data_IF_330496432690
#
_entry.id   IF_330496432690
#
_cell.length_a   1.000
_cell.length_b   1.000
_cell.length_c   1.000
_cell.angle_alpha   90.00
_cell.angle_beta   90.00
_cell.angle_gamma   90.00
#
_symmetry.space_group_name_H-M   'P 1'
#
loop_
_entity.id
_entity.type
_entity.pdbx_description
1 polymer ?
#
# COMPACT_ATOMS: atom_id res chain seq x y z
N UNK A 1 5.73 -1.22 -21.24
CA UNK A 1 6.82 -0.96 -21.34
C UNK A 1 6.82 -0.53 -20.15
N UNK A 2 8.13 -1.05 -19.02
CA UNK A 2 8.38 -1.01 -17.55
C UNK A 2 9.57 -1.23 -16.90
N UNK A 3 8.92 -2.22 -16.56
CA UNK A 3 10.71 -2.95 -16.24
C UNK A 3 12.03 -3.28 -17.45
N UNK A 4 12.94 -3.26 -17.04
CA UNK A 4 14.49 -2.90 -17.54
C UNK A 4 15.13 -4.41 -17.64
N UNK A 5 14.88 -5.29 -16.91
CA UNK A 5 15.51 -6.25 -16.47
C UNK A 5 14.30 -7.31 -16.96
N UNK A 6 14.35 -9.11 -17.02
CA UNK A 6 13.14 -10.57 -17.32
C UNK A 6 12.27 -10.16 -15.90
N UNK A 7 11.42 -10.16 -16.28
CA UNK A 7 9.86 -10.35 -14.90
C UNK A 7 10.12 -11.31 -14.82
N UNK A 8 9.90 -11.67 -13.35
CA UNK A 8 10.14 -13.15 -12.94
C UNK A 8 9.12 -13.56 -12.32
N UNK A 9 7.91 -12.72 -11.43
CA UNK A 9 6.66 -13.41 -11.40
C UNK A 9 5.93 -12.23 -11.60
N UNK A 10 4.43 -12.79 -11.76
CA UNK A 10 3.10 -11.70 -11.68
C UNK A 10 2.31 -12.23 -10.81
N UNK A 11 1.79 -11.43 -9.98
CA UNK A 11 0.24 -12.01 -9.50
C UNK A 11 -1.09 -10.63 -9.49
N UNK A 12 -2.23 -11.17 -9.15
CA UNK A 12 -3.11 -10.26 -9.06
C UNK A 12 -3.48 -10.29 -7.47
N UNK A 13 -3.82 -8.78 -6.88
CA UNK A 13 -4.24 -8.64 -5.99
C UNK A 13 -5.76 -9.25 -5.73
N UNK A 14 -6.01 -9.45 -4.82
CA UNK A 14 -7.23 -10.74 -4.24
C UNK A 14 -8.98 -10.09 -4.76
N UNK A 15 -8.77 -8.70 -4.50
CA UNK A 15 -9.67 -8.01 -5.43
C UNK A 15 -9.52 -7.73 -7.28
N UNK A 16 -8.73 -8.42 -7.63
CA UNK A 16 -8.51 -7.77 -8.70
C UNK A 16 -8.06 -6.63 -9.66
N UNK A 17 -7.90 -5.37 -8.79
CA UNK A 17 -7.88 -4.39 -8.89
C UNK A 17 -6.43 -3.78 -9.47
N UNK A 18 -5.50 -4.57 -8.82
CA UNK A 18 -3.89 -4.34 -9.14
C UNK A 18 -3.07 -5.39 -9.05
N UNK A 19 -2.38 -5.79 -10.29
CA UNK A 19 -1.36 -6.67 -10.28
C UNK A 19 -0.19 -5.58 -9.85
N UNK A 20 0.97 -6.73 -9.08
CA UNK A 20 1.85 -6.77 -8.68
C UNK A 20 3.15 -7.87 -9.61
N UNK A 21 4.54 -7.04 -9.69
CA UNK A 21 4.91 -7.38 -10.16
C UNK A 21 6.73 -7.49 -10.64
N UNK A 22 7.35 -8.99 -10.10
CA UNK A 22 8.93 -8.68 -9.57
C UNK A 22 9.92 -8.78 -10.97
N UNK A 23 11.26 -8.37 -11.03
CA UNK A 23 12.13 -8.59 -11.87
C UNK A 23 13.41 -8.58 -11.42
N UNK A 24 14.24 -8.77 -12.23
CA UNK A 24 15.94 -9.01 -11.99
C UNK A 24 16.54 -7.42 -11.61
N UNK A 25 15.60 -6.47 -12.34
CA UNK A 25 16.13 -4.64 -12.38
C UNK A 25 15.71 -4.57 -10.76
N UNK A 26 15.77 -5.58 -9.74
CA UNK A 26 15.38 -5.49 -7.96
C UNK A 26 14.36 -4.14 -7.84
N UNK A 27 13.03 -4.40 -8.42
CA UNK A 27 12.25 -3.49 -8.22
C UNK A 27 10.69 -4.51 -8.07
N UNK A 28 9.49 -4.16 -7.47
CA UNK A 28 8.19 -4.55 -7.29
C UNK A 28 8.00 -3.29 -7.72
N UNK A 29 7.12 -3.68 -9.12
CA UNK A 29 5.67 -2.85 -9.56
C UNK A 29 4.63 -3.39 -9.38
N UNK A 30 3.58 -1.75 -9.45
CA UNK A 30 2.46 -2.04 -9.03
C UNK A 30 1.31 -1.31 -10.18
N UNK A 31 0.48 -2.05 -10.50
CA UNK A 31 -0.13 -1.85 -12.23
C UNK A 31 -1.46 -2.04 -12.14
N UNK A 32 -2.26 -0.86 -12.96
CA UNK A 32 -3.83 -1.02 -12.84
C UNK A 32 -3.73 -2.20 -13.80
N UNK A 33 -5.43 -2.59 -14.19
CA UNK A 33 -5.85 -3.31 -14.74
C UNK A 33 -5.61 -2.99 -16.58
N UNK A 34 -5.54 -1.62 -16.40
CA UNK A 34 -5.26 -1.18 -17.50
C UNK A 34 -3.83 -1.02 -18.40
N UNK A 35 -2.87 -1.81 -17.17
CA UNK A 35 -1.24 -1.76 -17.73
C UNK A 35 -0.85 -0.12 -17.32
N UNK A 36 -1.41 0.67 -16.31
CA UNK A 36 -0.56 2.00 -15.98
C UNK A 36 -0.01 1.24 -14.94
N UNK A 37 1.38 2.18 -14.88
CA UNK A 37 1.76 1.73 -13.87
C UNK A 37 2.06 2.94 -12.68
N UNK A 38 1.41 2.12 -11.42
CA UNK A 38 0.77 3.07 -9.88
C UNK A 38 1.82 2.86 -9.09
N UNK A 39 3.43 2.16 -9.22
CA UNK A 39 4.18 2.30 -8.35
C UNK A 39 4.97 1.77 -8.60
N UNK A 40 6.50 1.92 -8.32
CA UNK A 40 7.86 1.23 -8.34
C UNK A 40 8.32 1.36 -6.70
N UNK A 41 8.12 -0.02 -6.13
CA UNK A 41 8.71 -0.30 -5.04
C UNK A 41 10.06 -0.56 -4.95
N UNK A 42 10.95 -0.03 -4.69
CA UNK A 42 12.49 0.26 -4.46
C UNK A 42 12.82 -0.11 -2.71
N UNK A 43 13.97 -0.71 -2.84
CA UNK A 43 14.94 -1.57 -1.73
C UNK A 43 15.76 -2.26 -1.57
N UNK A 44 15.01 -3.92 -2.28
CA UNK A 44 16.01 -4.47 -2.65
C UNK A 44 17.36 -4.64 -3.32
N UNK A 45 18.31 -4.97 -2.88
CA UNK A 45 19.64 -4.63 -3.19
C UNK A 45 20.08 -5.99 -4.51
N UNK A 46 19.34 -6.96 -4.61
CA UNK A 46 19.30 -7.86 -5.65
C UNK A 46 18.14 -8.51 -6.52
N UNK A 47 18.12 -9.10 -7.01
CA UNK A 47 16.94 -9.74 -8.53
C UNK A 47 15.62 -9.85 -7.05
N UNK A 48 14.25 -9.86 -7.71
CA UNK A 48 13.27 -10.15 -6.80
C UNK A 48 12.46 -11.02 -7.13
N UNK A 49 12.38 -12.43 -6.79
CA UNK A 49 12.29 -13.67 -7.25
C UNK A 49 10.53 -13.68 -7.53
N UNK A 50 10.07 -13.54 -6.25
CA UNK A 50 8.99 -13.52 -6.10
C UNK A 50 7.70 -12.42 -5.24
N UNK A 51 6.54 -12.15 -5.70
CA UNK A 51 5.88 -11.43 -5.06
C UNK A 51 4.75 -12.00 -4.80
N UNK A 52 4.22 -11.44 -3.52
CA UNK A 52 2.72 -12.41 -3.31
C UNK A 52 1.93 -11.37 -2.28
N UNK A 53 0.32 -11.03 -2.68
CA UNK A 53 -0.33 -10.53 -1.96
C UNK A 53 -0.98 -11.19 -0.96
N UNK A 54 -0.86 -10.61 0.41
CA UNK A 54 -2.09 -11.14 1.61
C UNK A 54 -3.44 -11.54 0.95
N UNK A 55 -3.67 -12.63 1.78
CA UNK A 55 -5.62 -12.64 1.50
C UNK A 55 -6.50 -11.39 1.31
N UNK A 56 -6.43 -10.66 2.61
CA UNK A 56 -6.82 -9.24 2.52
C UNK A 56 -6.70 -7.89 1.62
N UNK A 57 -5.67 -8.10 0.85
CA UNK A 57 -5.04 -7.28 -0.34
C UNK A 57 -4.17 -5.54 0.15
N UNK A 58 -4.25 -6.43 1.95
CA UNK A 58 -3.35 -5.14 2.16
C UNK A 58 -1.82 -5.33 2.32
N UNK A 59 -1.50 -6.00 2.24
CA UNK A 59 0.21 -6.54 2.62
C UNK A 59 0.55 -6.88 1.43
N UNK A 60 2.03 -6.71 0.55
CA UNK A 60 2.32 -7.30 -0.32
C UNK A 60 3.80 -7.86 0.48
N UNK A 61 4.05 -9.03 0.08
CA UNK A 61 5.37 -9.79 0.61
C UNK A 61 6.08 -9.59 -1.09
N UNK A 62 7.66 -9.78 -1.32
CA UNK A 62 8.55 -9.77 -1.97
C UNK A 62 9.70 -10.59 -1.51
N UNK A 63 10.49 -11.28 -2.05
CA UNK A 63 11.48 -12.41 -1.63
C UNK A 63 12.50 -11.79 -3.02
N UNK A 64 14.06 -11.83 -2.38
CA UNK A 64 14.93 -11.60 -3.11
C UNK A 64 16.00 -12.69 -2.95
N UNK A 65 17.14 -12.46 -4.13
CA UNK A 65 18.38 -12.80 -3.70
C UNK A 65 19.50 -12.14 -2.89
N UNK A 66 18.69 -10.71 -2.23
CA UNK A 66 19.49 -10.31 -1.32
C UNK A 66 19.82 -10.75 0.38
N UNK A 67 18.85 -12.05 0.09
CA UNK A 67 18.37 -12.48 1.01
C UNK A 67 17.45 -12.13 2.30
N UNK A 68 16.42 -11.11 1.63
CA UNK A 68 15.65 -10.85 2.50
C UNK A 68 14.05 -10.59 2.26
N UNK A 69 13.38 -11.10 2.79
CA UNK A 69 11.63 -10.48 2.23
C UNK A 69 11.35 -9.47 2.95
N UNK A 70 10.74 -8.40 2.16
CA UNK A 70 10.32 -7.41 2.25
C UNK A 70 8.16 -7.13 2.26
N UNK A 71 7.89 -6.76 3.19
CA UNK A 71 6.75 -6.32 3.45
C UNK A 71 6.42 -4.67 3.28
N UNK A 72 5.66 -5.02 2.10
CA UNK A 72 4.64 -3.45 1.74
C UNK A 72 3.20 -3.47 2.00
N UNK A 73 3.15 -2.02 2.65
CA UNK A 73 1.72 -1.98 3.21
C UNK A 73 1.12 -1.37 1.96
N UNK A 74 -0.33 -1.90 1.49
CA UNK A 74 -0.46 -1.52 0.15
C UNK A 74 -2.09 -0.82 0.66
N UNK A 75 -2.09 0.70 1.31
CA UNK A 75 -2.83 1.08 1.12
C UNK A 75 -3.56 2.57 0.66
N UNK A 76 -5.18 2.63 0.68
CA UNK A 76 -5.66 3.72 -0.07
C UNK A 76 -5.41 4.78 1.01
N UNK A 77 -5.46 6.07 0.43
CA UNK A 77 -5.59 7.44 1.03
C UNK A 77 -6.26 7.33 2.17
N UNK A 78 -7.87 6.96 1.53
CA UNK A 78 -9.01 6.40 2.73
C UNK A 78 -8.45 6.01 4.01
N UNK A 79 -7.68 4.98 3.64
CA UNK A 79 -6.98 4.09 4.74
C UNK A 79 -5.87 4.47 5.74
N UNK A 80 -5.08 5.32 4.81
CA UNK A 80 -4.10 6.28 5.46
C UNK A 80 -4.47 7.33 6.60
N UNK A 81 -5.72 8.10 5.90
CA UNK A 81 -6.25 9.20 6.48
C UNK A 81 -7.13 8.71 8.12
N UNK A 82 -7.66 7.45 7.50
CA UNK A 82 -8.32 6.70 8.66
C UNK A 82 -7.36 6.65 9.87
N UNK A 83 -6.28 6.22 9.54
CA UNK A 83 -5.59 5.81 10.59
C UNK A 83 -4.65 6.74 11.39
N UNK A 84 -4.31 7.78 10.34
CA UNK A 84 -3.70 9.37 10.92
C UNK A 84 -4.37 9.60 12.05
N UNK A 85 -6.12 9.68 11.39
CA UNK A 85 -6.90 10.63 12.52
C UNK A 85 -7.35 9.50 13.62
N UNK A 86 -7.04 8.49 13.58
CA UNK A 86 -6.81 7.70 15.06
C UNK A 86 -5.82 7.37 15.54
N UNK A 87 -4.63 8.28 14.97
CA UNK A 87 -3.47 8.20 16.10
C UNK A 87 -3.47 9.83 16.58
N UNK A 88 -4.44 10.50 15.85
CA UNK A 88 -4.33 11.86 16.37
C UNK A 88 -5.67 12.09 17.62
N UNK A 89 -6.61 11.30 17.40
CA UNK A 89 -8.29 11.29 17.95
C UNK A 89 -7.98 12.19 19.76
N UNK A 90 -6.68 11.46 20.42
CA UNK A 90 -6.51 11.84 21.40
C UNK A 90 -6.36 13.21 22.09
N UNK A 91 -5.07 13.37 21.06
CA UNK A 91 -4.32 15.14 21.01
C UNK A 91 -5.64 15.93 20.82
N UNK A 92 -6.10 16.14 19.73
CA UNK A 92 -7.24 16.13 18.79
C UNK A 92 -8.50 16.71 19.53
N UNK A 93 -9.01 15.81 20.51
CA UNK A 93 -9.74 15.98 21.59
C UNK A 93 -9.21 16.28 22.90
N UNK A 94 -8.63 16.08 23.37
CA UNK A 94 -7.84 17.02 24.81
C UNK A 94 -7.16 18.03 24.97
N UNK A 95 -6.34 18.59 23.74
CA UNK A 95 -5.39 19.63 23.66
C UNK A 95 -5.87 20.89 23.89
N UNK A 96 -6.02 22.12 25.20
CA UNK A 96 -6.66 23.12 25.12
C UNK A 96 -6.09 23.98 24.43
N UNK A 97 -5.19 24.04 23.92
CA UNK A 97 -4.67 25.19 22.99
C UNK A 97 -5.34 24.91 21.77
N UNK A 98 -5.94 23.81 21.43
CA UNK A 98 -6.34 23.53 19.62
C UNK A 98 -7.38 25.16 19.48
N UNK A 99 -7.63 25.62 18.90
CA UNK A 99 -9.13 26.15 18.11
C UNK A 99 -9.99 24.70 18.28
N UNK A 100 -11.31 25.49 18.20
CA UNK A 100 -12.25 24.30 18.24
C UNK A 100 -12.53 23.61 16.84
N UNK A 101 -12.48 24.61 16.03
CA UNK A 101 -12.29 23.76 14.41
C UNK A 101 -11.37 22.84 14.13
N UNK A 102 -10.13 23.10 14.72
CA UNK A 102 -8.99 21.96 14.74
C UNK A 102 -9.29 20.78 15.17
N UNK A 103 -9.84 20.90 16.68
CA UNK A 103 -10.61 19.50 17.15
C UNK A 103 -11.40 18.88 16.32
N UNK A 104 -11.94 19.42 15.26
CA UNK A 104 -12.71 18.82 14.05
C UNK A 104 -12.11 18.43 13.12
N UNK A 105 -10.66 18.55 12.92
CA UNK A 105 -10.02 18.16 11.87
C UNK A 105 -10.18 16.83 11.06
N UNK A 106 -10.85 15.57 11.98
CA UNK A 106 -10.75 14.43 11.59
C UNK A 106 -12.60 14.08 11.26
N UNK A 107 -13.28 14.93 11.45
CA UNK A 107 -15.08 14.72 11.21
C UNK A 107 -14.66 14.70 9.42
N UNK A 108 -15.73 13.54 9.71
CA UNK A 108 -16.11 13.11 8.45
C UNK A 108 -15.14 11.86 7.43
N UNK A 109 -13.92 11.64 8.36
CA UNK A 109 -12.76 11.01 7.89
C UNK A 109 -13.37 9.27 8.94
N UNK A 110 -14.18 8.55 8.03
CA UNK A 110 -15.23 8.02 9.15
C UNK A 110 -14.53 6.30 8.37
N UNK A 111 -14.22 5.54 9.69
CA UNK A 111 -14.10 3.95 9.05
C UNK A 111 -15.70 3.44 8.53
N UNK A 112 -16.38 3.10 8.34
CA UNK A 112 -17.99 3.04 7.69
C UNK A 112 -17.29 2.14 6.77
N UNK A 113 -17.41 0.72 6.65
CA UNK A 113 -17.41 -0.54 5.48
C UNK A 113 -18.62 0.33 4.73
N UNK A 114 -18.40 0.53 3.58
CA UNK A 114 -19.79 0.70 2.90
C UNK A 114 -20.79 -0.63 3.15
N UNK A 115 -22.05 -0.66 3.18
CA UNK A 115 -22.89 -1.74 2.94
C UNK A 115 -22.56 -2.51 1.51
N UNK A 116 -22.21 -3.61 1.53
CA UNK A 116 -22.09 -4.42 -0.02
C UNK A 116 -23.88 -4.14 0.10
N UNK A 117 -23.74 -3.76 -1.38
CA UNK A 117 -25.35 -4.21 -1.86
C UNK A 117 -24.63 -5.97 -2.87
#
# INVERSE_FOLDING_TARGET
>A
RGHESPVMTVEFSPDGKTLASASNDKTVRLWDIQGQELAVLRGHESEVRTVEFSPDGKTLASASDDNTVRLWRIETLDELLIRGCQWLHDYLSTNSHLSDSDKHLCDGISSKPSPTQ
#
